data_IF_853628064781
#
_entry.id   IF_853628064781
#
_cell.length_a   1.000
_cell.length_b   1.000
_cell.length_c   1.000
_cell.angle_alpha   90.00
_cell.angle_beta   90.00
_cell.angle_gamma   90.00
#
_symmetry.space_group_name_H-M   'P 1'
#
loop_
_entity.id
_entity.type
_entity.pdbx_description
1 polymer ?
#
# COMPACT_ATOMS: atom_id res chain seq x y z
N UNK A 1 -37.66 41.09 -42.41
CA UNK A 1 -38.19 39.96 -42.34
C UNK A 1 -36.75 39.01 -42.91
N UNK A 2 -36.22 39.04 -43.97
CA UNK A 2 -34.82 37.86 -43.75
C UNK A 2 -33.95 37.61 -42.96
N UNK A 3 -33.47 38.52 -42.31
CA UNK A 3 -32.41 38.87 -41.46
C UNK A 3 -33.41 38.26 -40.24
N UNK A 4 -34.34 38.62 -39.52
CA UNK A 4 -34.80 38.05 -38.78
C UNK A 4 -35.17 36.11 -38.58
N UNK A 5 -35.98 35.97 -39.61
CA UNK A 5 -35.92 34.34 -40.14
C UNK A 5 -34.63 34.03 -40.12
N UNK A 6 -33.80 34.61 -40.16
CA UNK A 6 -32.25 33.37 -39.82
C UNK A 6 -31.39 33.51 -38.61
N UNK A 7 -31.72 34.76 -37.90
CA UNK A 7 -31.28 34.50 -36.31
C UNK A 7 -32.83 33.59 -35.97
N UNK A 8 -33.44 33.63 -36.16
CA UNK A 8 -34.52 32.55 -35.66
C UNK A 8 -34.06 30.93 -35.58
N UNK A 9 -33.87 30.87 -36.89
CA UNK A 9 -33.04 29.48 -37.77
C UNK A 9 -31.95 29.15 -36.72
N UNK A 10 -30.70 29.88 -37.07
CA UNK A 10 -29.80 29.66 -36.15
C UNK A 10 -29.98 29.65 -34.85
N UNK A 11 -31.07 30.21 -33.79
CA UNK A 11 -31.44 29.87 -32.77
C UNK A 11 -31.76 28.55 -31.97
N UNK A 12 -32.50 27.90 -33.03
CA UNK A 12 -33.19 26.43 -33.18
C UNK A 12 -32.60 25.50 -33.83
N UNK A 13 -31.41 25.90 -34.32
CA UNK A 13 -30.00 24.51 -34.22
C UNK A 13 -29.28 24.90 -33.43
N UNK A 14 -29.01 25.76 -32.41
CA UNK A 14 -28.21 25.71 -31.06
C UNK A 14 -28.89 25.30 -30.05
N UNK A 15 -30.59 25.00 -30.04
CA UNK A 15 -31.20 24.37 -28.86
C UNK A 15 -31.14 22.57 -29.63
N UNK A 16 -30.63 22.10 -30.42
CA UNK A 16 -30.45 20.71 -30.81
C UNK A 16 -29.55 20.27 -30.23
N UNK A 17 -28.29 21.04 -29.75
CA UNK A 17 -26.86 20.57 -29.35
C UNK A 17 -27.24 19.49 -27.93
N UNK A 18 -28.67 19.01 -27.73
CA UNK A 18 -28.70 18.44 -26.81
C UNK A 18 -27.82 16.88 -27.16
N UNK A 19 -26.82 17.13 -26.46
CA UNK A 19 -26.12 15.69 -25.96
C UNK A 19 -27.23 15.08 -25.39
N UNK A 20 -27.42 13.68 -25.80
CA UNK A 20 -28.29 12.40 -25.11
C UNK A 20 -27.13 12.51 -23.80
N UNK A 21 -27.37 12.21 -22.82
CA UNK A 21 -26.82 12.08 -21.65
C UNK A 21 -25.62 10.37 -21.71
N UNK A 22 -24.83 10.22 -21.99
CA UNK A 22 -23.96 9.08 -22.39
C UNK A 22 -24.24 8.58 -21.06
N UNK A 23 -25.32 7.23 -21.09
CA UNK A 23 -25.16 6.34 -20.08
C UNK A 23 -23.90 6.47 -18.94
N UNK A 24 -23.12 6.47 -18.35
CA UNK A 24 -21.99 6.22 -17.57
C UNK A 24 -21.90 4.31 -17.78
N UNK A 25 -22.75 3.71 -17.68
CA UNK A 25 -22.88 2.28 -17.41
C UNK A 25 -22.34 1.58 -18.94
N UNK A 26 -22.98 3.01 -19.95
CA UNK A 26 -22.68 2.58 -21.51
C UNK A 26 -20.97 2.85 -21.65
N UNK A 27 -20.65 3.87 -21.15
CA UNK A 27 -19.02 4.07 -21.04
C UNK A 27 -18.05 3.07 -20.30
N UNK A 28 -19.01 2.78 -19.34
CA UNK A 28 -18.37 1.86 -18.10
C UNK A 28 -18.20 0.38 -18.51
N UNK A 29 -18.57 0.06 -19.46
CA UNK A 29 -18.67 -1.42 -19.28
C UNK A 29 -17.55 -2.10 -19.39
N UNK A 30 -16.95 -1.91 -18.35
CA UNK A 30 -15.87 -2.86 -18.24
C UNK A 30 -16.38 -3.81 -17.61
N UNK A 31 -15.61 -5.36 -17.97
CA UNK A 31 -15.92 -6.43 -17.55
C UNK A 31 -15.66 -6.62 -15.80
N UNK A 32 -16.51 -7.35 -14.99
CA UNK A 32 -15.79 -7.07 -13.62
C UNK A 32 -14.32 -7.95 -14.03
N UNK A 33 -13.29 -7.16 -12.98
CA UNK A 33 -11.54 -8.00 -13.04
C UNK A 33 -11.72 -8.55 -11.64
N UNK A 34 -10.24 -9.33 -12.01
CA UNK A 34 -9.75 -9.89 -10.58
C UNK A 34 -9.12 -9.22 -10.85
N UNK A 35 -9.46 -8.73 -8.85
CA UNK A 35 -8.02 -7.99 -8.22
C UNK A 35 -7.28 -9.28 -7.51
N UNK A 36 -5.97 -8.97 -7.48
CA UNK A 36 -5.22 -10.13 -6.96
C UNK A 36 -4.23 -9.01 -6.57
N UNK A 37 -3.49 -9.44 -4.50
CA UNK A 37 -2.69 -8.70 -4.23
C UNK A 37 -1.72 -9.86 -3.44
N UNK A 38 -0.39 -9.77 -3.52
CA UNK A 38 0.41 -10.51 -2.67
C UNK A 38 1.76 -10.48 -2.67
N UNK A 39 2.15 -10.04 -1.30
CA UNK A 39 3.86 -9.96 -1.06
C UNK A 39 4.06 -10.78 -0.11
N UNK A 40 5.68 -10.76 -0.89
CA UNK A 40 6.46 -12.19 -0.32
C UNK A 40 7.90 -12.12 0.01
N UNK A 41 8.10 -12.24 1.57
CA UNK A 41 9.32 -11.61 1.92
C UNK A 41 9.99 -13.06 3.05
N UNK A 42 11.13 -13.07 3.23
CA UNK A 42 11.48 -14.50 4.22
C UNK A 42 11.60 -13.59 5.44
N UNK A 43 11.12 -12.94 5.67
CA UNK A 43 10.47 -12.62 6.96
C UNK A 43 9.19 -12.65 7.48
N UNK A 44 8.13 -13.27 6.51
CA UNK A 44 6.98 -13.54 6.51
C UNK A 44 6.71 -14.55 7.21
N UNK A 45 5.59 -14.52 8.41
CA UNK A 45 5.27 -15.74 9.21
C UNK A 45 4.17 -16.61 8.67
N UNK A 46 3.57 -15.69 7.62
CA UNK A 46 2.42 -16.71 6.78
C UNK A 46 2.55 -16.07 5.32
N UNK A 47 2.66 -17.04 4.47
CA UNK A 47 2.72 -16.44 3.18
C UNK A 47 0.69 -16.27 2.89
N UNK A 48 1.08 -14.88 2.12
CA UNK A 48 -0.91 -14.19 2.17
C UNK A 48 -1.04 -14.02 0.69
N UNK A 49 -2.04 -14.23 -0.14
CA UNK A 49 -2.50 -13.71 -1.66
C UNK A 49 -4.01 -13.49 -1.18
N UNK A 50 -4.25 -12.06 -1.57
CA UNK A 50 -5.79 -11.59 -1.40
C UNK A 50 -6.36 -12.08 -2.92
N UNK A 51 -7.69 -12.44 -3.25
CA UNK A 51 -8.48 -12.47 -4.15
C UNK A 51 -9.63 -11.77 -4.33
N UNK A 52 -9.80 -11.03 -5.17
CA UNK A 52 -11.23 -10.48 -5.00
C UNK A 52 -12.09 -9.81 -6.74
N UNK A 53 -12.92 -9.81 -6.53
CA UNK A 53 -13.73 -9.27 -8.01
C UNK A 53 -13.69 -7.41 -7.74
N UNK A 54 -12.76 -7.14 -8.96
CA UNK A 54 -12.70 -5.49 -9.19
C UNK A 54 -13.89 -5.50 -9.56
N UNK A 55 -14.54 -3.64 -9.11
CA UNK A 55 -15.42 -3.40 -9.83
C UNK A 55 -15.08 -1.59 -10.32
N UNK A 56 -15.34 -1.35 -10.92
CA UNK A 56 -15.47 0.24 -11.38
C UNK A 56 -16.03 0.79 -10.37
N UNK A 57 -14.92 1.81 -9.95
CA UNK A 57 -15.13 2.65 -8.63
C UNK A 57 -16.10 3.65 -8.57
N UNK A 58 -16.47 3.69 -10.44
CA UNK A 58 -18.16 4.62 -10.42
C UNK A 58 -19.19 4.11 -10.94
N UNK A 59 -20.29 3.87 -10.55
CA UNK A 59 -21.63 3.08 -10.81
C UNK A 59 -21.77 2.02 -9.99
N UNK A 60 -21.14 1.66 -9.31
CA UNK A 60 -21.18 0.40 -7.64
C UNK A 60 -21.43 1.10 -6.37
N UNK A 61 -22.77 1.55 -6.44
CA UNK A 61 -22.82 1.62 -4.72
C UNK A 61 -21.82 0.49 -3.55
N UNK A 62 -20.70 0.95 -3.12
CA UNK A 62 -19.83 0.07 -2.59
C UNK A 62 -20.69 0.82 -1.09
N UNK A 63 -21.04 1.37 -1.14
CA UNK A 63 -21.66 2.06 0.43
C UNK A 63 -23.07 1.25 0.68
N UNK A 64 -23.39 0.07 -0.05
CA UNK A 64 -25.02 -0.49 -0.07
C UNK A 64 -23.94 -1.32 0.82
N UNK A 65 -22.59 -1.76 1.20
CA UNK A 65 -22.80 -2.58 2.27
C UNK A 65 -22.17 -2.31 3.35
N UNK A 66 -22.61 -1.66 4.18
CA UNK A 66 -22.26 -1.04 5.55
C UNK A 66 -22.92 -1.73 6.40
N UNK A 67 -21.79 -2.65 7.06
CA UNK A 67 -22.52 -3.25 8.54
C UNK A 67 -23.01 -2.80 9.47
N UNK A 68 -24.26 -3.48 10.33
CA UNK A 68 -25.27 -3.39 10.98
C UNK A 68 -24.95 -2.07 11.77
N UNK A 69 -23.09 -1.61 12.40
CA UNK A 69 -23.30 -0.67 13.02
C UNK A 69 -22.93 0.75 12.48
N UNK A 70 -22.53 0.84 11.07
CA UNK A 70 -22.59 1.94 9.89
C UNK A 70 -21.53 2.43 10.03
N UNK A 71 -19.96 1.29 10.38
CA UNK A 71 -18.98 1.01 10.12
C UNK A 71 -18.47 0.49 9.12
N UNK A 72 -17.90 0.88 8.17
CA UNK A 72 -17.50 0.21 7.29
C UNK A 72 -17.88 -0.31 6.36
N UNK A 73 -17.14 -0.83 4.75
CA UNK A 73 -17.77 -1.08 3.81
C UNK A 73 -17.65 -2.80 4.25
N UNK A 74 -18.95 -3.76 4.19
CA UNK A 74 -18.78 -5.02 3.90
C UNK A 74 -18.08 -5.31 2.53
N UNK A 75 -16.87 -5.78 2.31
CA UNK A 75 -16.35 -5.93 1.33
C UNK A 75 -16.53 -7.59 0.89
N UNK A 76 -17.12 -8.59 2.06
CA UNK A 76 -17.61 -9.75 1.70
C UNK A 76 -17.84 -10.71 0.53
N UNK A 77 -18.79 -9.90 -0.38
CA UNK A 77 -19.37 -9.94 -1.41
C UNK A 77 -18.64 -10.18 -2.79
N UNK A 78 -17.16 -9.33 -2.64
CA UNK A 78 -16.39 -9.23 -3.56
C UNK A 78 -15.40 -10.35 -3.84
N UNK A 79 -15.13 -10.69 -2.24
CA UNK A 79 -14.34 -12.38 -2.44
C UNK A 79 -14.60 -13.57 -3.02
N UNK A 80 -13.47 -13.78 -3.61
CA UNK A 80 -13.44 -14.65 -4.31
C UNK A 80 -12.94 -15.83 -2.99
N UNK A 81 -13.73 -17.05 -2.73
CA UNK A 81 -13.59 -17.82 -1.79
C UNK A 81 -13.24 -18.92 -2.25
N UNK A 82 -13.34 -19.04 -3.72
CA UNK A 82 -13.13 -20.70 -4.13
C UNK A 82 -12.06 -20.78 -5.51
N UNK A 83 -11.03 -19.24 -5.16
CA UNK A 83 -10.22 -19.81 -6.24
C UNK A 83 -8.73 -21.24 -5.45
N UNK A 84 -8.40 -21.27 -7.10
CA UNK A 84 -7.18 -21.51 -6.74
C UNK A 84 -5.54 -21.02 -6.90
N UNK A 85 -5.15 -21.33 -5.32
CA UNK A 85 -3.54 -20.05 -5.66
C UNK A 85 -2.54 -21.10 -5.08
N UNK A 86 -1.76 -20.74 -5.99
CA UNK A 86 -0.67 -21.30 -6.08
C UNK A 86 0.61 -20.77 -5.87
N UNK A 87 1.78 -20.81 -5.28
CA UNK A 87 3.29 -19.51 -5.77
C UNK A 87 3.96 -21.14 -5.56
N UNK A 88 4.93 -20.84 -6.83
CA UNK A 88 6.38 -21.48 -6.70
C UNK A 88 7.51 -20.91 -7.03
N UNK A 89 8.55 -21.87 -6.72
CA UNK A 89 10.56 -21.30 -7.09
C UNK A 89 10.76 -21.43 -8.24
N UNK A 90 11.78 -20.99 -8.63
CA UNK A 90 12.40 -21.30 -9.98
C UNK A 90 12.78 -22.56 -10.06
N UNK A 91 12.75 -23.38 -9.25
CA UNK A 91 13.13 -24.90 -8.83
C UNK A 91 11.69 -25.78 -9.35
N UNK A 92 10.43 -25.64 -9.90
CA UNK A 92 9.63 -25.75 -9.75
C UNK A 92 8.90 -26.56 -7.91
N UNK A 93 9.19 -26.15 -7.07
CA UNK A 93 8.71 -26.16 -5.61
C UNK A 93 7.33 -25.77 -6.39
N UNK A 94 6.21 -26.30 -5.56
CA UNK A 94 4.95 -25.46 -5.59
C UNK A 94 4.16 -25.84 -3.93
N UNK A 95 3.27 -24.55 -3.94
CA UNK A 95 2.66 -24.93 -2.45
C UNK A 95 1.00 -24.44 -2.75
N UNK A 96 0.17 -24.94 -2.65
CA UNK A 96 -1.06 -24.22 -2.46
C UNK A 96 -1.61 -23.63 -1.05
N UNK A 97 -1.72 -21.96 -1.25
CA UNK A 97 -2.47 -21.14 -0.27
C UNK A 97 -3.71 -21.58 0.03
N UNK A 98 -4.84 -21.76 1.03
CA UNK A 98 -5.68 -22.22 1.43
C UNK A 98 -6.65 -20.98 1.94
N UNK A 99 -7.72 -20.34 1.43
CA UNK A 99 -8.47 -19.94 1.90
C UNK A 99 -9.31 -19.94 3.57
N UNK A 100 -8.61 -18.90 4.10
CA UNK A 100 -8.78 -18.24 5.77
C UNK A 100 -10.29 -17.48 5.55
N UNK A 101 -11.04 -17.65 6.05
CA UNK A 101 -12.70 -16.98 6.40
C UNK A 101 -11.93 -15.64 7.70
N UNK A 102 -11.42 -16.00 8.53
CA UNK A 102 -11.25 -15.36 9.07
C UNK A 102 -10.35 -13.84 8.63
N UNK A 103 -9.30 -14.38 8.53
CA UNK A 103 -8.36 -13.36 7.17
C UNK A 103 -9.05 -12.77 6.01
N UNK A 104 -10.04 -13.28 5.63
CA UNK A 104 -10.98 -12.95 4.41
C UNK A 104 -9.67 -13.28 2.92
N UNK A 105 -8.28 -14.37 3.43
CA UNK A 105 -6.73 -14.43 1.92
C UNK A 105 -6.90 -15.77 2.34
N UNK A 106 -6.21 -15.73 1.33
CA UNK A 106 -5.23 -17.58 0.42
C UNK A 106 -4.07 -17.23 1.70
N UNK A 107 -4.05 -18.61 2.62
CA UNK A 107 -2.90 -18.00 3.25
C UNK A 107 -2.04 -19.85 3.16
N UNK A 108 -0.84 -19.53 3.49
CA UNK A 108 0.06 -20.97 4.36
C UNK A 108 0.69 -20.36 5.48
N UNK A 109 1.25 -21.95 6.63
CA UNK A 109 2.16 -21.26 6.86
C UNK A 109 3.37 -21.01 6.34
N UNK A 110 4.68 -20.20 6.63
CA UNK A 110 5.50 -19.69 5.72
C UNK A 110 6.41 -21.03 5.71
N UNK A 111 6.62 -21.52 6.87
CA UNK A 111 7.54 -22.61 7.48
C UNK A 111 7.28 -23.87 6.36
N UNK A 112 6.11 -23.77 5.28
CA UNK A 112 6.17 -24.75 4.71
C UNK A 112 6.43 -24.74 3.12
N UNK A 113 7.21 -23.61 2.82
CA UNK A 113 7.49 -22.84 1.92
C UNK A 113 8.73 -21.55 2.17
N UNK A 114 9.98 -21.96 2.05
CA UNK A 114 10.70 -21.15 2.94
C UNK A 114 11.02 -19.81 1.33
N UNK A 115 10.81 -18.71 1.62
CA UNK A 115 11.05 -17.53 0.89
C UNK A 115 12.52 -17.06 1.38
N UNK A 116 13.22 -17.08 -0.09
CA UNK A 116 14.75 -16.86 -0.07
C UNK A 116 14.96 -15.70 -0.58
N UNK A 117 16.24 -14.43 0.24
CA UNK A 117 16.46 -13.54 -0.68
C UNK A 117 16.73 -14.05 -2.10
N UNK A 118 16.98 -12.76 -3.15
CA UNK A 118 17.61 -12.75 -4.23
C UNK A 118 17.25 -13.84 -5.15
N UNK A 119 15.70 -14.39 -4.75
CA UNK A 119 15.12 -15.28 -5.23
C UNK A 119 14.18 -14.67 -6.26
N UNK A 120 13.48 -15.49 -7.22
CA UNK A 120 12.46 -15.60 -7.95
C UNK A 120 11.01 -16.28 -7.69
N UNK A 121 9.97 -15.84 -7.59
CA UNK A 121 8.97 -16.49 -7.42
C UNK A 121 7.52 -16.33 -8.25
N UNK A 122 6.96 -17.26 -8.04
CA UNK A 122 5.44 -17.31 -9.75
C UNK A 122 4.38 -17.33 -8.59
N UNK A 123 3.50 -16.78 -9.08
CA UNK A 123 1.48 -16.93 -8.36
C UNK A 123 1.18 -17.24 -9.83
N UNK A 124 0.27 -18.55 -9.64
CA UNK A 124 -0.83 -18.73 -10.49
C UNK A 124 -1.93 -18.91 -9.89
N UNK A 125 -3.01 -18.18 -10.25
CA UNK A 125 -4.32 -18.01 -9.61
C UNK A 125 -5.21 -18.40 -10.54
N UNK A 126 -6.36 -19.64 -10.31
CA UNK A 126 -7.40 -19.63 -11.07
C UNK A 126 -8.79 -19.40 -10.49
N UNK A 127 -9.43 -18.66 -11.41
CA UNK A 127 -10.39 -17.89 -10.17
C UNK A 127 -11.55 -17.69 -11.90
N UNK A 128 -13.08 -17.86 -11.67
CA UNK A 128 -14.02 -17.57 -12.09
C UNK A 128 -13.68 -18.25 -13.85
N UNK A 129 -13.37 -19.42 -13.41
CA UNK A 129 -12.62 -19.81 -15.25
C UNK A 129 -11.76 -19.35 -15.69
N UNK A 130 -11.16 -18.40 -15.39
CA UNK A 130 -10.00 -17.85 -15.78
C UNK A 130 -8.57 -18.14 -15.09
N UNK A 131 -7.11 -18.20 -15.67
CA UNK A 131 -6.17 -18.36 -15.14
C UNK A 131 -4.79 -16.79 -14.96
N UNK A 132 -4.99 -16.77 -13.96
CA UNK A 132 -4.18 -15.47 -13.86
C UNK A 132 -2.43 -16.05 -13.05
N UNK A 133 -1.67 -15.00 -13.63
CA UNK A 133 -0.29 -15.64 -13.48
C UNK A 133 0.50 -13.90 -13.16
N UNK A 134 1.72 -14.00 -12.30
CA UNK A 134 2.80 -13.11 -11.88
C UNK A 134 3.83 -13.24 -11.54
N UNK A 135 4.64 -12.62 -11.01
CA UNK A 135 6.18 -12.85 -10.85
C UNK A 135 6.96 -12.03 -10.04
N UNK A 136 7.39 -12.42 -8.51
CA UNK A 136 8.24 -11.19 -8.16
C UNK A 136 9.57 -12.15 -7.94
N UNK A 137 10.55 -10.71 -7.33
CA UNK A 137 12.20 -11.08 -6.74
C UNK A 137 11.89 -10.40 -5.66
N UNK A 138 12.80 -11.18 -4.70
CA UNK A 138 12.69 -10.77 -3.00
C UNK A 138 14.25 -10.01 -3.71
N UNK A 139 14.31 -8.59 -3.28
CA UNK A 139 15.60 -8.16 -3.12
C UNK A 139 16.59 -8.43 -1.97
N UNK A 140 17.85 -7.71 -2.51
CA UNK A 140 18.97 -7.89 -1.19
C UNK A 140 18.35 -7.03 0.37
N UNK A 141 19.05 -7.91 1.14
CA UNK A 141 18.78 -6.93 2.40
C UNK A 141 19.49 -5.90 3.03
N UNK A 142 19.01 -4.75 3.45
CA UNK A 142 20.12 -3.72 3.42
C UNK A 142 20.78 -4.17 5.02
N UNK A 143 21.96 -3.59 4.84
CA UNK A 143 22.71 -3.13 6.17
C UNK A 143 21.88 -2.56 7.41
N UNK A 144 22.43 -2.57 8.55
CA UNK A 144 21.21 -1.77 9.99
C UNK A 144 21.23 -0.58 9.76
N UNK A 145 20.12 -0.36 10.14
CA UNK A 145 19.72 0.69 10.35
C UNK A 145 20.08 1.85 11.21
N UNK A 146 20.43 3.12 11.26
CA UNK A 146 21.32 4.04 11.92
C UNK A 146 19.81 5.01 12.23
N UNK A 147 19.87 5.70 13.80
CA UNK A 147 19.08 6.66 14.05
C UNK A 147 19.46 7.45 14.82
N UNK A 148 18.85 9.22 14.88
CA UNK A 148 19.16 9.71 15.95
C UNK A 148 17.71 10.43 16.14
N UNK A 149 17.52 10.34 17.38
CA UNK A 149 16.26 11.56 18.09
C UNK A 149 17.06 12.36 18.68
N UNK A 150 16.53 13.42 18.50
CA UNK A 150 17.08 15.19 19.42
C UNK A 150 15.71 15.70 19.64
N UNK A 151 15.66 16.49 20.58
CA UNK A 151 14.39 17.06 21.39
C UNK A 151 14.66 18.45 19.91
N UNK A 152 13.05 18.49 19.93
CA UNK A 152 12.57 19.42 18.84
C UNK A 152 11.85 20.79 19.40
N UNK A 153 10.47 21.27 18.91
CA UNK A 153 10.12 22.21 20.03
C UNK A 153 9.45 21.46 21.22
N UNK A 154 9.80 22.46 22.15
CA UNK A 154 8.53 22.27 23.60
C UNK A 154 7.63 23.62 23.78
N UNK A 155 6.56 23.51 24.62
CA UNK A 155 5.79 24.35 25.07
C UNK A 155 4.93 23.73 26.13
N UNK A 156 3.67 24.25 26.95
CA UNK A 156 2.83 23.85 27.83
C UNK A 156 2.19 22.46 27.86
N UNK A 157 1.82 22.58 25.87
CA UNK A 157 1.10 20.99 25.95
C UNK A 157 1.88 20.25 25.46
N UNK A 158 2.98 20.59 24.64
CA UNK A 158 3.72 19.40 24.00
C UNK A 158 5.30 19.52 23.87
N UNK A 159 6.14 18.12 23.89
CA UNK A 159 7.12 18.07 23.08
C UNK A 159 7.55 17.21 22.35
N UNK A 160 8.29 18.01 21.11
CA UNK A 160 8.35 17.18 19.80
C UNK A 160 10.39 16.76 19.90
N UNK A 161 10.33 15.42 19.42
CA UNK A 161 11.33 14.73 18.82
C UNK A 161 11.94 14.31 17.73
N UNK A 162 12.48 15.08 16.77
CA UNK A 162 12.88 14.61 15.76
C UNK A 162 13.64 13.21 15.25
N UNK A 163 13.13 11.94 15.06
CA UNK A 163 13.42 11.26 14.42
C UNK A 163 14.11 11.14 13.27
N UNK A 164 15.67 10.53 12.95
CA UNK A 164 16.32 10.84 11.86
C UNK A 164 16.88 8.95 12.09
N UNK A 165 16.63 8.85 10.55
CA UNK A 165 16.69 7.25 10.43
C UNK A 165 17.68 7.53 9.05
N UNK A 166 19.05 6.60 8.98
CA UNK A 166 19.81 6.39 7.86
C UNK A 166 20.02 5.32 8.02
N UNK A 167 20.48 4.62 6.53
CA UNK A 167 20.96 3.37 6.22
C UNK A 167 21.88 3.34 5.02
N UNK A 168 22.61 2.29 4.80
CA UNK A 168 23.14 2.44 2.98
C UNK A 168 22.52 2.05 1.64
N UNK A 169 22.47 2.45 0.97
CA UNK A 169 21.62 1.85 -0.21
C UNK A 169 22.74 0.98 -1.41
N UNK A 170 22.42 -0.10 -1.69
CA UNK A 170 22.89 -1.18 -1.96
C UNK A 170 23.18 -0.94 -3.31
N UNK A 171 24.52 -0.62 -3.62
CA UNK A 171 25.19 -0.42 -4.97
C UNK A 171 24.88 -1.44 -6.24
N UNK A 172 24.92 -0.44 -7.15
CA UNK A 172 24.96 -1.76 -8.15
C UNK A 172 23.57 -1.98 -9.19
N UNK A 173 22.79 -1.77 -8.79
CA UNK A 173 21.23 -1.87 -9.10
C UNK A 173 20.06 -0.26 -8.04
N UNK A 174 19.26 -0.39 -8.78
CA UNK A 174 18.68 0.60 -9.04
C UNK A 174 17.28 0.08 -7.86
N UNK A 175 17.41 0.69 -6.78
CA UNK A 175 16.60 0.27 -5.59
C UNK A 175 15.56 1.16 -5.41
N UNK A 176 14.74 0.63 -4.28
CA UNK A 176 13.32 1.37 -3.74
C UNK A 176 12.89 0.97 -2.49
N UNK A 177 12.87 2.00 -1.87
CA UNK A 177 12.75 1.78 0.07
C UNK A 177 11.65 1.92 0.04
N UNK A 178 11.06 1.41 1.27
CA UNK A 178 9.86 1.92 2.00
C UNK A 178 10.38 1.96 3.43
N UNK A 179 10.05 2.91 4.02
CA UNK A 179 10.05 3.54 5.64
C UNK A 179 8.86 3.62 6.36
N UNK A 180 9.22 2.84 7.48
CA UNK A 180 8.10 3.21 8.45
C UNK A 180 8.67 3.03 10.11
N UNK A 181 7.88 3.15 10.79
CA UNK A 181 8.06 2.99 12.40
C UNK A 181 7.17 2.93 13.01
N UNK A 182 7.06 2.06 13.80
CA UNK A 182 6.17 1.94 15.07
C UNK A 182 6.54 2.20 16.43
N UNK A 183 5.89 3.04 17.23
CA UNK A 183 6.16 3.14 18.57
C UNK A 183 5.36 2.21 19.82
N UNK A 184 5.62 1.93 20.70
CA UNK A 184 4.49 1.13 21.47
C UNK A 184 4.74 2.26 22.99
N UNK A 185 3.88 2.43 23.52
CA UNK A 185 3.63 3.24 24.78
C UNK A 185 3.17 2.17 25.95
N UNK A 186 3.68 2.52 27.01
CA UNK A 186 3.06 1.30 28.25
C UNK A 186 2.43 2.29 29.53
N UNK A 187 1.36 2.74 29.31
CA UNK A 187 0.85 3.57 30.51
C UNK A 187 -0.05 2.28 31.39
N UNK A 188 0.24 2.57 32.16
CA UNK A 188 -0.82 1.72 33.47
C UNK A 188 -0.65 0.10 33.31
N UNK A 189 0.41 -0.23 32.74
CA UNK A 189 0.38 -1.55 32.57
C UNK A 189 -0.26 -2.35 31.21
N UNK A 190 -0.88 -0.90 30.13
CA UNK A 190 -1.27 -1.62 28.88
C UNK A 190 -0.57 -0.78 27.74
N UNK A 191 -0.67 -1.33 26.96
CA UNK A 191 0.58 -0.75 25.60
C UNK A 191 -0.42 -0.92 24.52
N UNK A 192 0.06 0.87 24.10
CA UNK A 192 -0.70 1.95 23.00
C UNK A 192 0.44 1.15 21.72
N UNK A 193 0.14 0.81 20.41
CA UNK A 193 0.74 0.91 19.60
C UNK A 193 0.58 2.08 18.62
N UNK A 194 1.24 2.72 18.24
CA UNK A 194 1.06 3.97 16.73
C UNK A 194 1.82 3.70 15.74
N UNK A 195 1.66 4.28 14.40
CA UNK A 195 2.70 4.05 13.57
C UNK A 195 3.20 5.40 13.54
N UNK A 196 4.55 5.87 13.85
CA UNK A 196 5.22 7.00 13.02
C UNK A 196 5.08 7.51 11.79
N UNK A 197 4.51 8.20 10.92
CA UNK A 197 4.09 8.69 9.93
C UNK A 197 5.69 9.40 9.22
N UNK A 198 6.06 9.15 8.25
CA UNK A 198 7.22 9.65 7.39
C UNK A 198 6.80 10.43 6.40
N UNK A 199 5.46 10.40 5.92
CA UNK A 199 4.80 10.93 4.93
C UNK A 199 5.58 10.65 3.99
N UNK A 200 5.97 11.54 2.53
CA UNK A 200 6.50 11.29 1.39
C UNK A 200 8.20 10.54 1.90
N UNK A 201 8.44 11.17 2.95
CA UNK A 201 10.15 10.66 2.83
C UNK A 201 9.32 9.23 3.53
N UNK A 202 8.44 8.41 3.57
CA UNK A 202 8.60 7.29 3.75
C UNK A 202 9.12 6.38 2.32
N UNK A 203 9.34 6.79 0.74
CA UNK A 203 9.63 6.48 -0.18
C UNK A 203 10.78 6.69 -0.59
N UNK A 204 11.68 6.33 -0.70
CA UNK A 204 13.37 6.73 -0.94
C UNK A 204 13.15 5.88 -2.33
N UNK A 205 14.44 6.37 -2.61
CA UNK A 205 15.30 5.55 -4.05
C UNK A 205 16.46 6.10 -4.28
N UNK A 206 17.03 5.34 -5.14
CA UNK A 206 19.02 5.64 -5.13
C UNK A 206 19.07 6.76 -6.23
N UNK A 207 18.06 7.28 -6.44
CA UNK A 207 18.24 8.72 -7.60
C UNK A 207 19.23 10.04 -7.04
N UNK A 208 19.48 9.76 -5.76
CA UNK A 208 20.74 10.66 -5.28
C UNK A 208 22.14 10.39 -5.45
N UNK A 209 22.16 8.74 -5.60
CA UNK A 209 23.44 8.48 -6.07
C UNK A 209 23.74 6.72 -5.91
N UNK A 210 23.99 6.15 -6.52
CA UNK A 210 24.07 4.58 -6.18
C UNK A 210 25.19 4.65 -5.14
N UNK A 211 24.70 3.56 -4.08
CA UNK A 211 25.43 3.30 -2.89
C UNK A 211 25.92 4.27 -1.99
N UNK A 212 24.72 5.10 -1.89
CA UNK A 212 24.88 6.36 -1.43
C UNK A 212 24.00 6.26 0.31
N UNK A 213 24.30 6.91 1.27
CA UNK A 213 23.68 7.26 2.15
C UNK A 213 22.38 7.57 1.95
N UNK A 214 21.04 7.29 2.56
CA UNK A 214 19.77 7.25 2.06
C UNK A 214 19.02 7.71 3.84
N UNK A 215 18.08 8.87 3.84
CA UNK A 215 17.70 9.07 5.33
C UNK A 215 16.38 9.35 5.23
N UNK A 216 16.05 9.36 5.84
CA UNK A 216 14.25 9.91 6.43
C UNK A 216 14.05 10.55 7.67
N UNK A 217 13.09 11.52 7.27
CA UNK A 217 12.78 11.92 9.20
C UNK A 217 11.32 12.17 9.59
N UNK A 218 11.48 11.82 10.79
CA UNK A 218 9.97 11.93 11.56
C UNK A 218 9.85 12.96 12.80
N UNK A 219 8.82 13.16 13.09
CA UNK A 219 8.59 13.62 14.54
C UNK A 219 7.79 12.91 15.19
N UNK A 220 7.99 12.33 16.69
CA UNK A 220 7.46 12.33 17.54
C UNK A 220 6.88 13.15 18.50
N UNK A 221 5.27 13.31 19.01
CA UNK A 221 4.94 14.98 19.80
C UNK A 221 4.32 13.81 20.82
N UNK A 222 5.44 13.98 21.80
CA UNK A 222 4.97 14.01 23.27
C UNK A 222 4.07 14.88 23.84
N UNK A 223 2.78 14.51 24.33
CA UNK A 223 1.67 15.29 25.17
C UNK A 223 1.74 15.52 26.51
N UNK A 224 2.07 14.61 26.95
CA UNK A 224 2.69 14.36 28.80
C UNK A 224 4.17 15.19 28.29
N UNK A 225 4.29 16.41 29.39
CA UNK A 225 5.34 16.94 28.85
C UNK A 225 5.48 17.32 30.51
N UNK A 226 4.78 16.36 31.76
CA UNK A 226 5.21 16.60 32.94
C UNK A 226 5.81 15.35 33.46
N UNK A 227 5.27 14.32 32.76
CA UNK A 227 6.44 12.93 33.26
C UNK A 227 6.88 11.84 32.01
N UNK A 228 8.47 11.91 32.46
CA UNK A 228 8.94 11.07 31.96
C UNK A 228 8.22 9.26 31.57
N UNK A 229 8.42 9.12 29.90
CA UNK A 229 7.85 7.95 29.39
C UNK A 229 8.50 7.18 28.85
N UNK A 230 8.81 5.90 28.67
CA UNK A 230 10.04 4.85 27.73
C UNK A 230 8.82 4.51 26.61
N UNK A 231 9.30 4.68 25.80
CA UNK A 231 8.64 4.51 24.59
C UNK A 231 9.39 3.34 23.28
N UNK A 232 9.36 2.38 23.16
CA UNK A 232 9.77 1.62 22.57
C UNK A 232 9.52 1.50 20.84
N UNK A 233 10.46 1.60 19.98
CA UNK A 233 10.33 1.98 18.57
C UNK A 233 11.24 1.11 18.02
N UNK A 234 10.11 0.00 16.94
CA UNK A 234 10.76 -0.54 15.76
C UNK A 234 10.40 0.49 15.01
N UNK A 235 11.20 0.42 14.23
CA UNK A 235 12.13 0.96 12.99
C UNK A 235 12.06 -0.15 11.80
N UNK A 236 11.35 0.44 10.85
CA UNK A 236 11.53 -0.46 9.65
C UNK A 236 11.73 0.01 8.04
N UNK A 237 12.39 -0.39 7.76
CA UNK A 237 12.85 -0.28 6.29
C UNK A 237 12.92 -1.54 5.18
N UNK A 238 12.30 -1.64 4.32
CA UNK A 238 11.52 -2.36 3.62
C UNK A 238 12.68 -1.93 2.12
N UNK A 239 13.75 -3.01 1.51
CA UNK A 239 13.85 -2.73 0.19
C UNK A 239 13.00 -3.93 -0.50
N UNK A 240 12.26 -3.09 -1.03
CA UNK A 240 10.77 -3.74 -2.12
C UNK A 240 11.50 -3.61 -3.51
N UNK A 241 10.79 -4.51 -4.50
CA UNK A 241 10.42 -4.53 -6.08
C UNK A 241 9.68 -2.78 -6.51
N UNK A 242 9.90 -2.53 -7.70
CA UNK A 242 9.75 -1.30 -8.19
C UNK A 242 8.33 -1.29 -7.98
N UNK A 243 7.43 -2.36 -8.72
CA UNK A 243 6.24 -2.24 -8.73
C UNK A 243 5.61 -2.37 -7.22
N UNK A 244 6.07 -2.96 -5.80
CA UNK A 244 5.33 -2.86 -4.80
C UNK A 244 5.61 -1.45 -4.29
N UNK A 245 6.62 -0.76 -4.62
CA UNK A 245 7.05 1.10 -4.01
C UNK A 245 6.01 2.00 -5.29
N UNK A 246 6.05 1.34 -6.32
CA UNK A 246 4.72 2.55 -6.98
C UNK A 246 3.10 2.71 -6.74
N UNK A 247 3.11 1.06 -6.20
CA UNK A 247 1.89 0.46 -5.64
C UNK A 247 1.46 1.19 -4.42
N UNK A 248 2.21 1.45 -3.11
CA UNK A 248 2.21 1.79 -2.04
C UNK A 248 2.34 3.34 -2.09
N UNK A 249 3.35 3.65 -2.92
CA UNK A 249 3.09 5.34 -3.15
C UNK A 249 2.13 5.84 -3.46
N UNK A 250 1.25 5.40 -4.73
CA UNK A 250 0.04 5.72 -5.33
C UNK A 250 -0.83 5.64 -4.37
N UNK A 251 -0.92 4.31 -3.77
CA UNK A 251 -2.09 4.31 -2.66
C UNK A 251 -1.90 5.57 -1.74
N UNK A 252 -0.73 6.03 -0.84
CA UNK A 252 -0.16 7.32 -0.25
C UNK A 252 -0.77 8.13 -0.84
N UNK A 253 -0.72 8.62 -2.05
CA UNK A 253 -0.89 9.76 -3.08
C UNK A 253 -2.20 9.98 -3.22
N UNK A 254 -2.79 8.99 -3.22
CA UNK A 254 -4.27 9.14 -3.59
C UNK A 254 -5.35 9.15 -2.60
N UNK A 255 -4.99 8.56 -1.33
CA UNK A 255 -5.65 8.73 0.19
C UNK A 255 -5.35 10.17 0.53
N UNK A 256 -4.35 10.74 0.34
CA UNK A 256 -3.50 12.03 1.25
C UNK A 256 -4.25 13.35 -0.07
N UNK A 257 -4.47 12.64 -1.33
CA UNK A 257 -5.34 13.60 -2.03
C UNK A 257 -6.99 13.60 -2.49
N UNK A 258 -7.71 12.61 -1.48
CA UNK A 258 -8.97 12.09 -1.30
C UNK A 258 -10.33 13.58 -1.51
N UNK A 259 -10.77 13.29 -2.16
CA UNK A 259 -12.06 14.48 -2.23
C UNK A 259 -11.03 15.73 -3.02
N UNK A 260 -10.24 15.77 -3.68
CA UNK A 260 -9.39 17.00 -3.96
C UNK A 260 -9.69 17.21 -5.80
N UNK A 261 -10.18 17.92 -6.02
CA UNK A 261 -11.42 17.65 -7.33
C UNK A 261 -10.14 18.39 -8.68
N UNK A 262 -8.66 19.08 -8.36
CA UNK A 262 -7.69 19.37 -8.93
C UNK A 262 -6.69 18.42 -8.99
N UNK A 263 -6.81 17.57 -8.16
CA UNK A 263 -5.54 16.54 -8.64
C UNK A 263 -5.99 15.08 -9.03
N UNK A 264 -5.36 14.66 -10.10
CA UNK A 264 -5.40 13.41 -10.89
C UNK A 264 -4.96 12.28 -9.80
N UNK A 265 -5.37 11.38 -9.72
CA UNK A 265 -5.33 9.82 -8.99
C UNK A 265 -4.24 9.40 -9.46
N UNK A 266 -3.30 9.34 -8.81
CA UNK A 266 -1.71 8.29 -9.56
C UNK A 266 -2.45 7.06 -10.23
N UNK A 267 -2.20 6.15 -11.18
CA UNK A 267 -2.22 5.05 -11.41
C UNK A 267 -1.48 3.71 -10.46
N UNK A 268 -2.16 3.55 -10.05
CA UNK A 268 -1.39 2.09 -9.74
C UNK A 268 -0.85 1.02 -10.05
N UNK A 269 0.49 0.48 -10.47
CA UNK A 269 1.27 -0.47 -11.27
C UNK A 269 -0.24 -1.52 -11.16
N UNK A 270 0.26 -2.98 -12.16
CA UNK A 270 -0.32 -3.67 -12.24
C UNK A 270 0.90 -4.78 -13.19
N UNK A 271 1.01 -5.92 -12.39
CA UNK A 271 1.94 -7.02 -12.90
C UNK A 271 1.21 -8.53 -12.69
N UNK A 272 -0.51 -8.19 -12.84
CA UNK A 272 -0.85 -10.14 -13.04
C UNK A 272 -1.67 -10.00 -13.94
N UNK A 273 -0.52 -10.37 -15.07
CA UNK A 273 -1.51 -11.42 -16.25
C UNK A 273 -2.53 -12.04 -16.33
N UNK A 274 -3.44 -11.92 -17.39
CA UNK A 274 -4.70 -12.67 -17.47
C UNK A 274 -5.83 -11.86 -18.15
N UNK A 275 -7.25 -12.26 -18.69
CA UNK A 275 -7.85 -11.62 -19.00
C UNK A 275 -8.37 -10.26 -17.54
N UNK A 276 -8.95 -9.48 -17.82
CA UNK A 276 -9.01 -7.77 -16.70
C UNK A 276 -8.45 -8.60 -15.18
N UNK A 277 -7.02 -9.31 -15.23
CA UNK A 277 -6.08 -9.46 -14.10
C UNK A 277 -5.77 -7.97 -13.55
N UNK A 278 -6.03 -7.41 -12.34
CA UNK A 278 -5.43 -6.60 -11.75
C UNK A 278 -5.13 -6.33 -10.56
N UNK A 279 -4.03 -5.87 -10.21
CA UNK A 279 -3.05 -5.72 -8.44
C UNK A 279 -1.15 -6.09 -8.71
N UNK A 280 -1.18 -6.58 -7.70
CA UNK A 280 0.35 -6.51 -7.58
C UNK A 280 0.77 -7.67 -7.23
N UNK A 281 1.97 -8.38 -7.58
CA UNK A 281 2.37 -9.17 -7.02
C UNK A 281 3.91 -9.49 -6.37
N UNK A 282 4.67 -8.85 -5.35
CA UNK A 282 6.01 -8.18 -5.13
C UNK A 282 6.61 -8.51 -4.07
N UNK A 283 7.85 -8.53 -4.19
CA UNK A 283 8.76 -9.48 -2.97
C UNK A 283 9.34 -8.07 -2.36
N UNK A 284 9.34 -8.32 -1.35
CA UNK A 284 10.47 -7.25 -0.31
C UNK A 284 11.28 -7.58 0.75
N UNK A 285 12.12 -7.20 1.37
CA UNK A 285 12.99 -7.63 2.31
C UNK A 285 13.03 -6.41 3.69
N UNK A 286 12.36 -7.27 4.72
CA UNK A 286 12.32 -5.73 5.94
C UNK A 286 13.76 -6.18 6.19
N UNK A 287 14.35 -5.13 6.56
CA UNK A 287 15.26 -4.94 7.72
C UNK A 287 14.32 -4.09 9.19
N UNK A 288 14.28 -4.73 10.47
CA UNK A 288 14.34 -3.93 11.50
C UNK A 288 15.17 -3.78 12.43
N UNK A 289 14.71 -2.71 13.49
CA UNK A 289 16.00 -2.23 14.18
C UNK A 289 14.96 -1.70 15.50
N UNK A 290 15.28 -2.31 16.54
CA UNK A 290 14.42 -1.80 17.95
C UNK A 290 15.20 -0.96 18.56
N UNK A 291 14.51 0.16 19.32
CA UNK A 291 15.01 0.48 20.66
C UNK A 291 14.22 1.33 21.56
N UNK A 292 14.42 1.55 22.74
CA UNK A 292 13.92 2.40 23.61
C UNK A 292 14.38 3.63 23.97
N UNK A 293 13.38 4.34 23.81
CA UNK A 293 13.60 5.82 24.20
C UNK A 293 12.91 6.51 25.58
N UNK A 294 13.43 7.26 26.17
CA UNK A 294 12.93 7.93 27.42
C UNK A 294 12.57 9.25 26.75
N UNK A 295 11.26 9.58 26.60
CA UNK A 295 10.83 11.02 26.04
C UNK A 295 10.39 11.76 27.63
N UNK A 296 10.68 13.04 27.89
CA UNK A 296 11.04 14.02 28.89
C UNK A 296 12.53 13.24 30.34
N UNK A 297 13.08 12.77 29.56
CA UNK A 297 13.89 11.81 30.45
C UNK A 297 14.65 13.44 30.20
N UNK A 298 15.58 13.74 31.72
CA UNK A 298 16.29 14.38 32.31
C UNK A 298 17.63 13.59 31.38
N UNK A 299 18.31 14.36 30.42
CA UNK A 299 19.60 14.34 29.35
C UNK A 299 20.58 13.92 30.61
#
# INVERSE_FOLDING_TARGET
MSKYIQISLMLVLLCSACQDPVDADELLNVDDGTYIIGYLSPTDTVLTVHVSTAVPAVGTPIYDHVDDMGYGSNTDPFIIKDATVLISDEDDNEIQLIYNPESRNYQVDASEFDIKGEATYFLRVSANNQEFTSSCSIPKKIEPITEKITAGEKNEFYQDYNLDIAFQDISGSKNYYIIGAIAEETHEGETYPYTIDFELSSFLTDVIGDGETLSANSIITNYDVENSTTVKITLQVANVEETLYLNRRATYLNDYNDGNPFVEYSIMPNNIEGKNGVGVFAGYQLTEKVIEYELNGNP
#
